data_IF_975242272703
#
_entry.id   IF_975242272703
#
_cell.length_a   1.000
_cell.length_b   1.000
_cell.length_c   1.000
_cell.angle_alpha   90.00
_cell.angle_beta   90.00
_cell.angle_gamma   90.00
#
_symmetry.space_group_name_H-M   'P 1'
#
loop_
_entity.id
_entity.type
_entity.pdbx_description
1 polymer ?
#
# COMPACT_ATOMS: atom_id res chain seq x y z
N UNK A 1 21.04 -7.92 4.13
CA UNK A 1 21.16 -8.39 5.71
C UNK A 1 20.25 -8.96 6.29
N UNK A 2 20.25 -10.07 6.34
CA UNK A 2 18.77 -10.74 6.73
C UNK A 2 18.46 -10.46 8.57
N UNK A 3 17.20 -9.72 8.81
CA UNK A 3 17.31 -9.29 10.48
C UNK A 3 15.81 -10.26 10.79
N UNK A 4 16.59 -11.33 11.57
CA UNK A 4 15.28 -11.99 12.52
C UNK A 4 15.00 -11.64 13.55
N UNK A 5 14.07 -12.10 14.19
CA UNK A 5 13.06 -11.54 15.17
C UNK A 5 13.02 -12.48 16.48
N UNK A 6 13.97 -12.42 17.67
CA UNK A 6 13.99 -13.65 18.45
C UNK A 6 12.51 -13.79 18.89
N UNK A 7 12.50 -15.08 19.55
CA UNK A 7 11.32 -15.92 19.46
C UNK A 7 10.45 -15.52 21.10
N UNK A 8 11.21 -14.61 21.86
CA UNK A 8 11.27 -13.86 23.24
C UNK A 8 10.25 -12.60 22.91
N UNK A 9 10.34 -11.94 21.52
CA UNK A 9 9.59 -10.55 21.26
C UNK A 9 9.23 -11.14 19.71
N UNK A 10 7.74 -11.92 19.94
CA UNK A 10 7.10 -11.76 18.83
C UNK A 10 6.05 -10.32 18.04
N UNK A 11 6.23 -9.66 19.32
CA UNK A 11 5.75 -8.17 18.87
C UNK A 11 6.10 -7.46 17.91
N UNK A 12 7.59 -7.72 18.10
CA UNK A 12 8.42 -7.10 16.63
C UNK A 12 7.83 -7.67 15.52
N UNK A 13 7.42 -8.48 14.98
CA UNK A 13 6.82 -8.93 13.98
C UNK A 13 5.64 -8.14 14.32
N UNK A 14 4.65 -7.65 14.81
CA UNK A 14 2.90 -7.24 14.86
C UNK A 14 2.70 -6.64 13.74
N UNK A 15 3.00 -5.70 13.17
CA UNK A 15 3.04 -5.13 11.88
C UNK A 15 2.70 -5.95 10.73
N UNK A 16 3.79 -7.02 10.33
CA UNK A 16 3.89 -7.54 9.44
C UNK A 16 2.73 -8.34 9.55
N UNK A 17 2.34 -9.09 10.62
CA UNK A 17 1.09 -9.99 11.03
C UNK A 17 -0.10 -9.51 11.07
N UNK A 18 -0.35 -8.26 10.96
CA UNK A 18 -1.49 -7.37 10.99
C UNK A 18 -1.72 -7.38 9.84
N UNK A 19 -0.57 -7.06 8.22
CA UNK A 19 -0.68 -6.92 7.35
C UNK A 19 -1.08 -8.25 6.60
N UNK A 20 -0.41 -9.16 6.60
CA UNK A 20 -1.08 -10.63 6.21
C UNK A 20 -1.71 -11.05 6.38
N UNK A 21 -2.42 -10.71 8.09
CA UNK A 21 -4.09 -11.01 7.92
C UNK A 21 -5.01 -10.40 7.18
N UNK A 22 -5.03 -9.17 7.11
CA UNK A 22 -5.53 -8.24 5.86
C UNK A 22 -5.67 -9.00 4.70
N UNK A 23 -4.38 -9.21 3.75
CA UNK A 23 -4.18 -9.69 2.73
C UNK A 23 -4.93 -11.59 2.76
N UNK A 24 -4.75 -12.04 3.65
CA UNK A 24 -5.22 -13.45 3.83
C UNK A 24 -7.00 -13.42 4.12
N UNK A 25 -7.82 -12.50 4.86
CA UNK A 25 -9.23 -12.19 4.67
C UNK A 25 -9.31 -11.68 3.45
N UNK A 26 -8.54 -10.96 2.58
CA UNK A 26 -9.24 -10.79 1.37
C UNK A 26 -9.40 -11.86 0.00
N UNK A 27 -8.15 -12.57 0.58
CA UNK A 27 -8.23 -14.04 -0.50
C UNK A 27 -8.79 -15.32 0.27
N UNK A 28 -9.21 -15.09 1.08
CA UNK A 28 -10.85 -15.95 1.78
C UNK A 28 -12.04 -15.34 1.13
N UNK A 29 -12.26 -14.04 0.93
CA UNK A 29 -13.30 -13.69 1.03
C UNK A 29 -13.43 -14.04 -0.92
N UNK A 30 -12.47 -13.90 -1.83
CA UNK A 30 -12.49 -13.94 -3.19
C UNK A 30 -13.08 -15.39 -3.29
N UNK A 31 -12.14 -16.48 -2.53
CA UNK A 31 -12.24 -17.89 -2.86
C UNK A 31 -13.28 -18.41 -2.12
N UNK A 32 -14.39 -17.56 -1.74
CA UNK A 32 -16.04 -17.48 -1.44
C UNK A 32 -16.97 -17.40 -2.54
N UNK A 33 -16.53 -16.42 -3.09
CA UNK A 33 -17.43 -15.66 -4.49
C UNK A 33 -16.85 -16.59 -5.44
N UNK A 34 -15.87 -16.97 -5.75
CA UNK A 34 -15.71 -17.49 -7.21
C UNK A 34 -15.09 -18.70 -7.15
N UNK A 35 -14.92 -19.89 -7.43
CA UNK A 35 -14.39 -21.46 -7.62
C UNK A 35 -12.78 -21.29 -8.12
N UNK A 36 -12.38 -20.59 -8.17
CA UNK A 36 -11.18 -20.31 -8.79
C UNK A 36 -9.96 -20.52 -7.84
N UNK A 37 -8.96 -20.44 -8.69
CA UNK A 37 -7.49 -21.01 -7.61
C UNK A 37 -6.92 -19.43 -6.52
N UNK A 38 -6.78 -19.86 -5.37
CA UNK A 38 -6.27 -18.47 -4.83
C UNK A 38 -4.93 -17.64 -5.35
N UNK A 39 -4.65 -17.92 -6.04
CA UNK A 39 -3.12 -17.60 -6.95
C UNK A 39 -3.83 -16.46 -7.93
N UNK A 40 -4.94 -16.87 -8.58
CA UNK A 40 -5.14 -15.72 -9.74
C UNK A 40 -5.80 -14.62 -8.71
N UNK A 41 -5.96 -14.81 -7.80
CA UNK A 41 -6.66 -13.58 -6.75
C UNK A 41 -5.84 -13.13 -5.96
N UNK A 42 -4.26 -13.29 -5.66
CA UNK A 42 -3.33 -12.34 -5.21
C UNK A 42 -2.77 -11.20 -6.09
N UNK A 43 -2.93 -10.82 -7.10
CA UNK A 43 -2.47 -9.56 -7.42
C UNK A 43 -3.66 -8.64 -7.49
N UNK A 44 -4.87 -9.24 -7.64
CA UNK A 44 -6.09 -8.16 -7.02
C UNK A 44 -6.29 -7.74 -5.49
N UNK A 45 -5.66 -8.74 -4.41
CA UNK A 45 -5.90 -8.53 -3.35
C UNK A 45 -4.88 -7.67 -2.70
N UNK A 46 -3.67 -7.59 -3.12
CA UNK A 46 -2.45 -7.07 -3.30
C UNK A 46 -2.32 -5.52 -3.97
N UNK A 47 -3.03 -5.46 -5.04
CA UNK A 47 -3.56 -4.15 -5.62
C UNK A 47 -4.16 -3.61 -4.27
N UNK A 48 -5.31 -4.10 -3.88
CA UNK A 48 -6.56 -2.86 -3.21
C UNK A 48 -5.92 -2.71 -1.81
N UNK A 49 -4.58 -3.56 -1.05
CA UNK A 49 -4.33 -3.42 0.07
C UNK A 49 -3.29 -2.54 -0.38
N UNK A 50 -2.27 -2.05 -1.65
CA UNK A 50 -1.51 -1.35 -1.74
C UNK A 50 -1.59 0.27 -2.07
N UNK A 51 -3.06 0.03 -2.27
CA UNK A 51 -3.95 1.46 -2.78
C UNK A 51 -5.21 1.67 -2.00
N UNK A 52 -5.68 1.13 -1.03
CA UNK A 52 -6.54 1.41 -0.03
C UNK A 52 -5.54 2.40 1.20
N UNK A 53 -6.56 3.54 1.59
CA UNK A 53 -6.23 4.33 2.73
C UNK A 53 -6.30 3.49 3.74
N UNK A 54 -5.04 2.59 4.66
CA UNK A 54 -5.67 1.97 5.78
C UNK A 54 -6.04 3.05 7.34
N UNK A 55 -7.56 2.49 7.94
CA UNK A 55 -8.34 3.15 9.18
C UNK A 55 -7.40 3.72 10.08
N UNK A 56 -6.41 3.11 10.20
CA UNK A 56 -5.40 3.59 11.39
C UNK A 56 -3.96 5.00 10.61
N UNK A 57 -3.94 4.99 9.85
CA UNK A 57 -2.87 5.68 9.55
C UNK A 57 -3.70 6.51 8.15
N UNK A 58 -4.54 6.55 7.49
CA UNK A 58 -5.48 7.33 6.44
C UNK A 58 -4.02 7.55 5.55
N UNK A 59 -3.22 6.32 5.23
CA UNK A 59 -2.52 6.46 4.46
C UNK A 59 -2.75 5.30 3.56
N UNK A 60 -2.29 5.53 2.47
CA UNK A 60 -2.18 3.94 1.22
C UNK A 60 -0.57 3.49 1.50
N UNK A 61 -0.44 1.90 1.15
CA UNK A 61 1.14 1.66 1.70
C UNK A 61 1.75 2.14 0.42
N UNK A 62 1.63 1.96 -0.75
CA UNK A 62 2.04 2.73 -1.99
C UNK A 62 2.92 4.09 -1.74
N UNK A 63 1.77 4.92 -1.06
CA UNK A 63 2.33 6.38 -1.06
C UNK A 63 3.48 6.30 0.36
N UNK A 64 3.42 5.30 0.90
CA UNK A 64 4.42 5.45 2.21
C UNK A 64 6.12 5.32 1.73
N UNK A 65 5.40 4.16 0.45
CA UNK A 65 6.88 3.61 0.25
C UNK A 65 7.45 4.16 -1.13
N UNK A 66 6.58 5.03 -2.13
CA UNK A 66 7.11 5.79 -3.00
C UNK A 66 6.74 7.25 -3.18
N UNK A 67 6.41 7.59 -2.22
CA UNK A 67 5.94 9.15 -2.36
C UNK A 67 4.77 9.77 -2.67
N UNK A 68 4.15 9.01 -3.93
CA UNK A 68 2.94 9.01 -4.72
C UNK A 68 1.61 8.03 -4.47
N UNK A 69 0.25 8.75 -5.07
CA UNK A 69 -0.34 7.50 -5.30
C UNK A 69 -0.39 6.65 -5.97
N UNK A 70 -0.80 5.39 -6.21
CA UNK A 70 -0.92 4.51 -7.40
C UNK A 70 -1.54 4.47 -8.45
N UNK A 71 -1.25 4.61 -9.62
CA UNK A 71 -1.90 4.71 -10.74
C UNK A 71 -2.10 3.67 -11.33
N UNK A 72 -3.10 3.27 -12.48
CA UNK A 72 -3.41 2.10 -13.06
C UNK A 72 -2.38 1.83 -14.09
N UNK A 73 -2.16 0.91 -14.27
CA UNK A 73 -0.74 0.50 -15.09
C UNK A 73 -1.67 0.89 -16.47
N UNK A 74 0.01 1.18 -17.43
CA UNK A 74 -0.08 1.67 -18.77
C UNK A 74 -0.80 0.63 -19.93
N UNK A 75 -0.52 -1.01 -19.22
CA UNK A 75 -1.12 -2.07 -20.05
C UNK A 75 -2.69 -1.68 -20.18
N UNK A 76 -3.03 -1.17 -19.17
CA UNK A 76 -4.97 -1.02 -19.30
C UNK A 76 -5.32 0.69 -20.31
N UNK A 77 -4.20 1.39 -20.08
CA UNK A 77 -4.54 2.66 -20.96
C UNK A 77 -5.97 2.96 -20.85
N UNK A 78 -6.29 3.35 -19.39
CA UNK A 78 -7.42 3.97 -19.47
C UNK A 78 -6.73 5.83 -19.48
N UNK A 79 -7.75 6.48 -19.98
CA UNK A 79 -7.47 8.03 -19.76
C UNK A 79 -7.97 8.00 -18.48
N UNK A 80 -6.92 9.37 -18.20
CA UNK A 80 -6.97 9.76 -16.68
C UNK A 80 -6.46 10.80 -16.58
N UNK A 81 -7.17 12.02 -15.50
CA UNK A 81 -6.76 13.02 -15.92
C UNK A 81 -5.32 13.62 -15.98
N UNK A 82 -4.18 12.78 -14.97
CA UNK A 82 -2.82 12.57 -14.61
C UNK A 82 -2.25 12.49 -16.56
N UNK A 83 -3.19 11.76 -17.08
CA UNK A 83 -2.38 11.39 -18.29
C UNK A 83 -2.78 12.26 -19.53
N UNK A 84 -3.74 12.97 -19.24
CA UNK A 84 -4.41 14.67 -19.93
C UNK A 84 -4.15 15.94 -19.92
N UNK A 85 -3.45 15.69 -18.36
CA UNK A 85 -3.50 16.93 -18.24
C UNK A 85 -1.81 17.81 -17.99
N UNK A 86 -1.14 16.59 -17.31
CA UNK A 86 0.34 16.93 -16.54
C UNK A 86 1.43 16.31 -17.50
N UNK A 87 2.41 17.47 -18.14
CA UNK A 87 3.60 17.10 -18.83
C UNK A 87 4.32 16.08 -17.77
N UNK A 88 5.65 15.60 -18.21
CA UNK A 88 6.38 14.42 -17.89
C UNK A 88 7.23 15.09 -17.14
N UNK A 89 7.46 16.55 -17.17
CA UNK A 89 8.28 17.29 -16.25
C UNK A 89 7.70 17.73 -15.35
N UNK A 90 6.39 18.08 -15.25
CA UNK A 90 5.24 18.35 -14.15
C UNK A 90 4.89 16.89 -13.28
N UNK A 91 4.82 15.94 -13.79
CA UNK A 91 5.08 14.96 -13.15
C UNK A 91 5.88 14.68 -12.32
N UNK A 92 7.29 14.64 -13.22
CA UNK A 92 8.92 14.35 -12.19
C UNK A 92 8.56 14.81 -11.18
N UNK A 93 8.75 16.73 -11.29
CA UNK A 93 8.71 17.63 -10.20
C UNK A 93 7.86 17.13 -8.85
N UNK A 94 6.80 16.86 -9.39
CA UNK A 94 5.46 16.27 -8.11
C UNK A 94 6.06 15.07 -7.98
N UNK A 95 6.37 14.40 -8.14
CA UNK A 95 7.09 13.04 -7.49
C UNK A 95 8.08 13.50 -7.03
N UNK A 96 9.06 13.99 -7.51
CA UNK A 96 10.13 14.44 -6.15
C UNK A 96 10.09 15.20 -5.01
N UNK A 97 8.36 16.22 -5.16
CA UNK A 97 7.99 16.82 -3.70
C UNK A 97 7.67 16.08 -3.66
N UNK A 98 6.87 14.89 -3.79
CA UNK A 98 6.57 13.48 -2.84
C UNK A 98 7.33 12.46 -2.34
N UNK A 99 8.41 12.47 -3.16
CA UNK A 99 9.95 11.47 -1.66
C UNK A 99 10.38 12.59 -1.09
N UNK A 100 10.21 14.04 -1.06
CA UNK A 100 10.98 14.99 -0.39
C UNK A 100 10.34 14.87 1.07
N UNK A 101 8.66 14.70 0.65
CA UNK A 101 7.70 15.24 1.71
C UNK A 101 7.16 12.86 2.83
N UNK A 102 7.71 11.95 1.79
CA UNK A 102 7.58 10.76 2.41
C UNK A 102 7.94 10.41 3.80
N UNK A 103 8.99 11.04 4.35
CA UNK A 103 9.03 10.88 6.00
C UNK A 103 8.44 11.64 6.51
N UNK A 104 7.90 12.62 6.08
CA UNK A 104 6.90 13.11 7.35
C UNK A 104 5.55 12.28 6.95
N UNK A 105 5.37 11.96 6.09
CA UNK A 105 3.64 10.83 5.65
C UNK A 105 3.83 9.94 6.64
N UNK A 106 5.35 9.40 7.01
CA UNK A 106 5.26 8.42 7.27
C UNK A 106 5.47 8.58 8.97
N UNK A 107 6.40 9.79 9.59
CA UNK A 107 5.90 10.14 10.99
C UNK A 107 4.47 10.31 11.46
N UNK A 108 3.44 11.51 10.59
CA UNK A 108 2.08 11.30 10.23
C UNK A 108 0.76 9.94 10.44
N UNK A 109 1.67 9.39 9.53
CA UNK A 109 0.82 8.00 9.89
C UNK A 109 1.09 7.37 11.05
N UNK A 110 2.85 7.08 11.71
CA UNK A 110 2.76 6.52 12.66
C UNK A 110 2.06 7.01 14.37
N UNK A 111 2.05 8.38 13.69
CA UNK A 111 1.40 9.30 15.78
C UNK A 111 0.25 9.02 15.19
N UNK A 112 -0.91 8.65 13.93
CA UNK A 112 -2.01 8.34 13.73
C UNK A 112 -1.79 6.90 14.25
N UNK A 113 -1.74 6.19 13.75
CA UNK A 113 -1.89 4.70 14.41
C UNK A 113 -1.17 4.24 15.92
N UNK A 114 -0.88 5.11 16.44
CA UNK A 114 -0.26 5.56 18.18
C UNK A 114 -1.43 5.95 18.56
N UNK A 115 -2.33 7.02 18.17
CA UNK A 115 -2.88 7.72 18.93
C UNK A 115 -4.64 6.60 18.46
N UNK A 116 -4.59 5.73 17.49
CA UNK A 116 -5.71 5.64 17.29
C UNK A 116 -5.41 3.36 18.45
N UNK A 117 -4.74 3.43 19.26
CA UNK A 117 -4.73 2.69 19.96
C UNK A 117 -4.95 2.50 21.40
#
# INVERSE_FOLDING_TARGET
QNTFIPVEHPQANGQVESGNKVIFKGIKRRLALKNKSWVEHIPHVLWSYHTTPHSTTDETPFRMVYGTDAMIPVEIDPPSWRRETLTEAENSAALEEGIDLVDEVREAAHFREFATK
#
